data_IF_874997605361
#
_entry.id   IF_874997605361
#
_cell.length_a   1.000
_cell.length_b   1.000
_cell.length_c   1.000
_cell.angle_alpha   90.00
_cell.angle_beta   90.00
_cell.angle_gamma   90.00
#
_symmetry.space_group_name_H-M   'P 1'
#
loop_
_entity.id
_entity.type
_entity.pdbx_description
1 polymer ?
#
# COMPACT_ATOMS: atom_id res chain seq x y z
N UNK A 1 15.93 -11.65 16.97
CA UNK A 1 15.61 -11.09 16.16
C UNK A 1 14.31 -10.19 16.93
N UNK A 2 14.48 -9.29 17.02
CA UNK A 2 12.89 -8.31 17.39
C UNK A 2 11.72 -8.92 16.20
N UNK A 3 10.52 -9.80 16.41
CA UNK A 3 9.54 -10.03 15.58
C UNK A 3 8.88 -8.35 14.73
N UNK A 4 8.97 -8.43 13.53
CA UNK A 4 8.70 -7.50 13.24
C UNK A 4 7.26 -7.27 12.91
N UNK A 5 6.51 -6.91 13.39
CA UNK A 5 5.36 -6.75 13.66
C UNK A 5 4.10 -6.14 12.06
N UNK A 6 3.67 -7.10 11.88
CA UNK A 6 2.82 -6.10 10.24
C UNK A 6 2.00 -5.12 10.93
N UNK A 7 1.77 -3.74 10.07
CA UNK A 7 1.02 -3.12 10.47
C UNK A 7 -0.44 -3.19 10.02
N UNK A 8 -1.43 -2.59 11.04
CA UNK A 8 -2.28 -3.03 11.01
C UNK A 8 -3.88 -2.01 11.46
N UNK A 9 -4.70 -1.97 10.53
CA UNK A 9 -5.93 -1.09 11.16
C UNK A 9 -6.86 -1.14 11.37
N UNK A 10 -8.24 -0.56 12.20
CA UNK A 10 -9.36 -0.84 12.45
C UNK A 10 -10.27 0.16 12.90
N UNK A 11 -11.17 0.41 11.70
CA UNK A 11 -12.24 1.68 11.16
C UNK A 11 -13.33 1.30 12.12
N UNK A 12 -14.37 1.87 12.23
CA UNK A 12 -15.74 1.86 12.89
C UNK A 12 -16.36 3.26 12.19
N UNK A 13 -17.58 2.67 11.37
CA UNK A 13 -18.25 3.71 11.07
C UNK A 13 -20.08 3.33 11.88
N UNK A 14 -20.55 4.14 12.37
CA UNK A 14 -21.73 3.47 13.40
C UNK A 14 -22.82 4.35 11.93
N UNK A 15 -24.21 3.15 12.09
CA UNK A 15 -25.14 3.95 11.11
C UNK A 15 -25.69 5.17 11.06
N UNK A 16 -25.69 5.69 10.07
CA UNK A 16 -26.13 7.44 10.01
C UNK A 16 -28.06 7.53 10.29
N UNK A 17 -27.78 8.31 11.68
CA UNK A 17 -29.30 8.65 11.71
C UNK A 17 -29.90 9.05 10.55
N UNK A 18 -30.92 8.28 9.73
CA UNK A 18 -32.01 8.92 8.94
C UNK A 18 -32.28 9.78 9.01
N UNK A 19 -32.80 11.24 7.99
CA UNK A 19 -33.40 12.62 8.16
C UNK A 19 -34.45 12.33 9.53
N UNK A 20 -35.28 11.64 10.02
CA UNK A 20 -36.38 11.87 10.92
C UNK A 20 -35.93 11.71 11.80
N UNK A 21 -34.74 10.59 12.14
CA UNK A 21 -34.11 10.05 13.58
C UNK A 21 -33.46 10.83 14.09
N UNK A 22 -32.50 12.09 13.69
CA UNK A 22 -31.75 12.24 13.07
C UNK A 22 -31.66 13.90 14.53
N UNK A 23 -33.27 13.92 14.48
CA UNK A 23 -33.90 15.13 15.30
C UNK A 23 -34.02 14.38 16.91
N UNK A 24 -33.63 13.46 16.81
CA UNK A 24 -34.62 12.48 18.42
C UNK A 24 -33.15 11.83 18.88
N UNK A 25 -32.21 11.47 18.51
CA UNK A 25 -31.01 10.66 18.78
C UNK A 25 -30.14 11.82 19.05
N UNK A 26 -29.94 11.75 20.40
CA UNK A 26 -28.90 12.73 21.57
C UNK A 26 -27.38 12.15 20.63
N UNK A 27 -27.00 13.63 19.99
CA UNK A 27 -25.73 13.34 18.97
C UNK A 27 -24.17 12.93 20.07
N UNK A 28 -24.39 13.05 21.62
CA UNK A 28 -23.66 12.20 22.48
C UNK A 28 -23.34 11.16 22.48
N UNK A 29 -24.75 10.25 21.79
CA UNK A 29 -24.71 8.51 21.90
C UNK A 29 -23.41 8.04 20.68
N UNK A 30 -23.31 8.81 19.72
CA UNK A 30 -22.32 8.22 18.30
C UNK A 30 -20.88 8.28 18.74
N UNK A 31 -20.62 9.56 19.46
CA UNK A 31 -19.50 9.85 19.65
C UNK A 31 -19.26 8.95 20.67
N UNK A 32 -19.82 8.51 21.52
CA UNK A 32 -19.94 7.42 23.10
C UNK A 32 -19.20 5.78 22.22
N UNK A 33 -19.88 5.67 21.44
CA UNK A 33 -19.66 4.81 20.78
C UNK A 33 -18.61 4.58 19.81
N UNK A 34 -18.46 5.18 19.22
CA UNK A 34 -17.13 5.48 18.47
C UNK A 34 -15.77 5.42 19.44
N UNK A 35 -15.89 5.99 20.56
CA UNK A 35 -14.99 6.09 21.48
C UNK A 35 -15.09 4.40 22.18
N UNK A 36 -15.98 4.44 22.54
CA UNK A 36 -15.79 2.86 23.03
C UNK A 36 -15.33 1.59 22.47
N UNK A 37 -16.03 1.88 20.94
CA UNK A 37 -15.26 0.74 19.96
C UNK A 37 -13.79 1.10 20.13
N UNK A 38 -13.47 2.23 19.61
CA UNK A 38 -11.64 2.69 19.28
C UNK A 38 -10.89 1.90 20.99
N UNK A 39 -11.56 2.32 21.89
CA UNK A 39 -10.83 2.26 23.63
C UNK A 39 -10.99 0.48 23.21
N UNK A 40 -12.06 -0.15 23.19
CA UNK A 40 -12.23 -1.70 22.70
C UNK A 40 -10.84 -2.40 21.99
N UNK A 41 -10.37 -1.65 20.64
CA UNK A 41 -9.47 -2.08 19.76
C UNK A 41 -8.05 -1.80 20.47
N UNK A 42 -8.03 -0.61 21.05
CA UNK A 42 -6.55 -0.42 21.91
C UNK A 42 -6.54 -1.04 22.69
N UNK A 43 -7.13 -1.44 24.13
CA UNK A 43 -7.03 -2.54 24.84
C UNK A 43 -6.35 -4.07 24.07
N UNK A 44 -7.31 -4.54 23.04
CA UNK A 44 -7.10 -5.84 22.98
C UNK A 44 -5.73 -5.68 21.72
N UNK A 45 -5.38 -4.64 21.26
CA UNK A 45 -4.01 -4.65 20.84
C UNK A 45 -2.71 -4.21 21.58
N UNK A 46 -2.80 -3.62 23.02
CA UNK A 46 -1.92 -3.60 24.18
C UNK A 46 -1.42 -4.50 24.69
N UNK A 47 -2.45 -5.73 25.20
CA UNK A 47 -1.86 -7.06 25.40
C UNK A 47 -0.68 -7.85 24.68
N UNK A 48 -0.30 -6.86 23.30
CA UNK A 48 0.58 -7.84 22.36
C UNK A 48 1.96 -7.46 23.18
N UNK A 49 2.49 -6.88 23.74
CA UNK A 49 3.25 -6.21 24.34
C UNK A 49 4.11 -6.38 25.82
N UNK A 50 3.12 -7.43 26.30
CA UNK A 50 3.79 -8.45 27.31
C UNK A 50 4.79 -9.27 26.74
N UNK A 51 5.41 -9.27 26.20
CA UNK A 51 6.82 -10.10 26.40
C UNK A 51 8.13 -9.97 26.52
N UNK A 52 8.07 -9.93 27.95
CA UNK A 52 9.59 -9.84 28.36
C UNK A 52 10.41 -9.01 28.00
N UNK A 53 10.59 -8.15 29.89
CA UNK A 53 11.59 -7.70 30.71
C UNK A 53 12.00 -8.80 31.18
N UNK A 54 12.81 -9.53 30.45
CA UNK A 54 13.77 -10.50 31.14
C UNK A 54 15.10 -9.66 31.96
N UNK A 55 15.08 -9.16 33.13
CA UNK A 55 16.04 -8.91 33.90
C UNK A 55 16.79 -10.16 34.09
N UNK A 56 18.14 -10.40 33.85
CA UNK A 56 18.80 -11.38 34.39
C UNK A 56 20.10 -11.06 34.85
N UNK A 57 20.60 -10.33 35.86
CA UNK A 57 21.83 -10.01 36.72
C UNK A 57 22.59 -11.56 36.52
N UNK A 58 24.06 -11.20 35.61
CA UNK A 58 25.22 -11.76 36.00
C UNK A 58 26.33 -10.92 35.84
N UNK A 59 27.12 -10.11 36.70
CA UNK A 59 28.31 -9.72 37.02
C UNK A 59 29.13 -10.87 36.95
N UNK A 60 30.42 -11.17 36.34
CA UNK A 60 31.63 -11.32 36.64
C UNK A 60 32.79 -11.07 35.69
N UNK A 61 33.64 -10.61 35.79
CA UNK A 61 34.90 -10.15 35.37
C UNK A 61 36.04 -10.85 34.43
N UNK A 62 36.67 -9.97 33.42
CA UNK A 62 37.90 -10.86 33.01
C UNK A 62 37.73 -11.39 31.14
N UNK A 63 38.42 -11.12 29.98
CA UNK A 63 39.91 -10.93 30.10
C UNK A 63 39.90 -10.32 28.51
N UNK A 64 41.43 -9.72 28.23
CA UNK A 64 41.32 -9.08 26.96
C UNK A 64 42.02 -9.90 25.75
N UNK A 65 41.86 -9.96 24.50
CA UNK A 65 42.13 -10.21 23.09
C UNK A 65 41.06 -10.94 22.45
N UNK A 66 40.41 -10.42 21.68
CA UNK A 66 40.07 -11.31 20.73
C UNK A 66 39.44 -10.31 19.17
N UNK A 67 39.68 -9.88 17.74
CA UNK A 67 39.37 -9.86 17.04
C UNK A 67 38.03 -8.82 16.67
N UNK A 68 38.17 -8.03 15.80
CA UNK A 68 36.49 -6.99 15.52
C UNK A 68 35.91 -7.54 14.74
N UNK A 69 35.10 -8.21 15.48
CA UNK A 69 33.59 -8.73 15.23
C UNK A 69 33.09 -7.59 14.53
N UNK A 70 32.31 -8.21 13.42
CA UNK A 70 31.11 -7.29 12.07
C UNK A 70 30.74 -6.81 13.48
N UNK A 71 30.77 -4.84 13.50
CA UNK A 71 29.92 -4.47 14.27
C UNK A 71 28.29 -4.67 13.15
N UNK A 72 27.17 -5.29 14.03
CA UNK A 72 25.83 -5.34 13.25
C UNK A 72 25.31 -3.98 13.31
N UNK A 73 25.03 -3.66 12.35
CA UNK A 73 24.35 -2.40 12.45
C UNK A 73 23.01 -2.13 13.30
N UNK A 74 22.48 -1.27 14.23
CA UNK A 74 21.34 -1.34 15.01
C UNK A 74 20.26 -1.50 14.01
N UNK A 75 19.34 -2.47 14.61
CA UNK A 75 18.13 -2.70 13.67
C UNK A 75 17.56 -1.65 13.62
N UNK A 76 16.58 -0.93 12.60
CA UNK A 76 15.77 0.22 11.57
C UNK A 76 14.63 0.05 13.16
N UNK A 77 14.52 1.18 13.59
CA UNK A 77 13.82 1.51 15.00
C UNK A 77 12.99 2.73 14.23
N UNK A 78 11.37 2.75 14.50
CA UNK A 78 10.35 3.77 14.16
C UNK A 78 10.60 4.96 15.02
N UNK A 79 11.52 5.13 15.52
CA UNK A 79 11.89 6.44 16.30
C UNK A 79 11.04 6.90 17.56
N UNK A 80 10.86 7.72 17.89
CA UNK A 80 9.81 7.69 18.92
C UNK A 80 8.14 8.26 18.45
N UNK A 81 7.54 7.09 17.30
CA UNK A 81 6.33 7.43 16.94
C UNK A 81 5.55 6.61 18.05
N UNK A 82 4.50 6.87 18.05
CA UNK A 82 2.95 6.15 18.75
C UNK A 82 3.37 5.18 17.77
N UNK A 83 3.37 3.93 18.33
CA UNK A 83 3.42 2.78 17.75
C UNK A 83 1.48 2.30 16.89
N UNK A 84 0.88 2.71 17.96
CA UNK A 84 -0.52 3.22 17.18
C UNK A 84 -0.93 4.28 17.85
N UNK A 85 -2.17 4.59 16.99
CA UNK A 85 -2.75 6.26 16.59
C UNK A 85 -4.07 5.93 16.37
N UNK A 86 -5.01 7.27 16.85
CA UNK A 86 -6.58 6.79 16.55
C UNK A 86 -7.08 8.21 16.05
N UNK A 87 -7.58 8.42 15.21
CA UNK A 87 -8.51 9.53 14.38
C UNK A 87 -9.77 9.32 14.95
N UNK A 88 -10.61 10.55 15.30
CA UNK A 88 -12.23 10.28 15.95
C UNK A 88 -12.32 11.56 15.04
N UNK A 89 -13.47 11.13 14.08
CA UNK A 89 -14.73 11.52 13.62
C UNK A 89 -15.55 11.84 14.04
N UNK A 90 -16.68 12.59 13.93
CA UNK A 90 -18.42 12.81 14.50
C UNK A 90 -18.87 11.74 14.41
N UNK A 91 -18.86 11.09 13.40
CA UNK A 91 -19.33 9.70 13.17
C UNK A 91 -18.78 8.54 12.36
N UNK A 92 -17.52 8.18 13.03
CA UNK A 92 -16.31 7.54 12.57
C UNK A 92 -15.04 6.81 12.92
N UNK A 93 -14.41 6.49 13.48
CA UNK A 93 -13.07 6.04 14.13
C UNK A 93 -11.97 5.71 13.18
N UNK A 94 -11.19 5.67 13.62
CA UNK A 94 -10.10 4.85 12.57
C UNK A 94 -8.56 4.29 13.73
N UNK A 95 -8.37 3.63 14.17
CA UNK A 95 -7.41 3.00 14.64
C UNK A 95 -6.22 2.29 13.92
N UNK A 96 -4.91 2.74 13.69
CA UNK A 96 -4.16 2.24 12.92
C UNK A 96 -2.41 2.33 14.03
N UNK A 97 -2.48 0.61 13.65
CA UNK A 97 -0.78 0.31 13.94
C UNK A 97 0.49 0.20 13.22
N UNK A 98 0.87 1.28 13.22
CA UNK A 98 2.30 1.83 12.21
C UNK A 98 3.07 0.29 12.73
N UNK A 99 3.31 -0.36 11.33
CA UNK A 99 4.56 -1.95 11.36
C UNK A 99 5.27 -1.05 10.45
N UNK A 100 6.71 -1.93 10.39
CA UNK A 100 7.95 -1.84 9.38
C UNK A 100 7.67 -3.25 8.50
N UNK A 101 7.95 -3.21 7.32
CA UNK A 101 7.60 -4.30 6.18
C UNK A 101 8.98 -4.23 5.88
N UNK A 102 9.64 -5.64 5.37
CA UNK A 102 11.19 -5.36 4.80
C UNK A 102 10.81 -5.75 3.71
N UNK A 103 11.04 -5.14 2.73
CA UNK A 103 10.68 -5.18 1.36
C UNK A 103 12.16 -5.74 0.44
N UNK A 104 13.03 -5.62 1.37
CA UNK A 104 14.72 -5.91 0.42
C UNK A 104 15.42 -6.02 1.28
N UNK A 105 16.47 -6.21 1.49
CA UNK A 105 17.57 -6.09 2.27
C UNK A 105 18.13 -4.72 2.44
N UNK A 106 17.92 -4.01 4.06
CA UNK A 106 17.51 -2.82 4.47
C UNK A 106 16.69 -1.84 4.17
N UNK A 107 15.78 -2.06 3.25
CA UNK A 107 14.51 -0.96 2.40
C UNK A 107 13.12 -1.75 3.42
N UNK A 108 13.20 -1.24 3.79
CA UNK A 108 11.40 -1.21 4.60
C UNK A 108 10.87 -0.17 4.37
N UNK A 109 9.03 -1.01 4.11
CA UNK A 109 8.30 -0.02 3.82
C UNK A 109 7.25 0.60 5.88
N UNK A 110 7.10 1.55 5.65
CA UNK A 110 6.21 1.67 6.51
C UNK A 110 4.49 1.30 6.13
N UNK A 111 3.82 0.78 7.02
CA UNK A 111 2.10 0.68 6.45
C UNK A 111 1.42 0.54 8.38
N UNK A 112 0.10 0.23 7.70
CA UNK A 112 -0.15 1.22 6.74
C UNK A 112 0.15 2.87 6.58
N UNK A 113 -0.52 3.07 5.39
CA UNK A 113 -0.26 4.88 5.46
C UNK A 113 -1.91 5.61 5.96
N UNK A 114 -1.91 6.99 6.64
CA UNK A 114 -2.72 7.58 7.20
C UNK A 114 -2.82 8.74 6.18
N UNK A 115 -3.52 9.44 6.20
CA UNK A 115 -3.84 10.68 5.56
C UNK A 115 -5.43 11.27 5.96
N UNK A 116 -4.96 12.72 6.70
CA UNK A 116 -6.59 12.83 6.91
C UNK A 116 -6.47 14.93 5.81
N UNK A 117 -7.82 14.73 5.61
CA UNK A 117 -8.30 16.07 4.65
C UNK A 117 -7.09 17.08 6.13
N UNK A 118 -6.54 18.34 5.70
CA UNK A 118 -6.57 19.24 6.49
C UNK A 118 -7.45 20.20 6.98
N UNK A 119 -9.14 19.97 6.42
CA UNK A 119 -10.12 20.62 6.86
C UNK A 119 -11.21 19.50 7.78
N UNK A 120 -10.26 18.45 8.13
CA UNK A 120 -10.92 17.47 8.25
C UNK A 120 -12.21 16.70 7.74
N UNK A 121 -12.40 17.17 6.07
CA UNK A 121 -13.80 16.29 5.48
C UNK A 121 -13.59 15.36 5.19
N UNK A 122 -12.09 14.35 4.97
CA UNK A 122 -12.28 12.96 4.87
C UNK A 122 -11.07 12.39 5.79
N UNK A 123 -10.57 11.24 5.60
CA UNK A 123 -9.76 10.69 6.45
C UNK A 123 -9.23 9.55 5.38
N UNK A 124 -8.29 8.86 4.73
CA UNK A 124 -8.02 7.65 4.35
C UNK A 124 -7.16 6.71 5.24
N UNK A 125 -6.88 5.66 5.10
CA UNK A 125 -5.90 4.32 5.65
C UNK A 125 -5.85 3.88 4.10
N UNK A 126 -4.60 3.54 4.07
CA UNK A 126 -3.84 3.00 2.68
C UNK A 126 -3.08 2.28 2.86
N UNK A 127 -3.47 0.37 2.71
CA UNK A 127 -2.28 -0.36 2.64
C UNK A 127 -2.11 -0.55 1.00
N UNK A 128 -0.46 -1.23 1.03
CA UNK A 128 -0.26 -1.59 -0.58
C UNK A 128 0.78 -0.61 -1.12
N UNK A 129 1.05 -0.35 -2.46
CA UNK A 129 1.25 0.28 -3.29
C UNK A 129 1.09 0.93 -4.56
N UNK A 130 1.26 1.95 -5.11
CA UNK A 130 0.82 2.47 -6.42
C UNK A 130 1.79 2.76 -7.58
N UNK A 131 1.78 1.97 -8.35
CA UNK A 131 2.85 1.90 -9.54
C UNK A 131 2.83 2.87 -10.43
N UNK A 132 1.46 3.68 -10.73
CA UNK A 132 1.43 4.93 -11.00
C UNK A 132 1.24 6.13 -10.50
N UNK A 133 1.79 6.36 -9.28
CA UNK A 133 1.39 7.27 -8.26
C UNK A 133 2.36 9.01 -8.36
N UNK A 134 3.22 8.70 -9.68
CA UNK A 134 4.14 10.05 -9.45
C UNK A 134 2.96 10.56 -10.91
N UNK A 135 2.16 10.18 -11.80
CA UNK A 135 1.58 10.44 -12.53
C UNK A 135 0.12 10.96 -12.22
N UNK A 136 -0.42 10.18 -10.99
CA UNK A 136 -1.97 10.56 -10.39
C UNK A 136 -1.38 11.56 -10.16
N UNK A 137 -0.73 11.94 -9.13
CA UNK A 137 -0.29 13.14 -8.45
C UNK A 137 0.23 14.43 -9.14
N UNK A 138 0.66 14.28 -9.97
CA UNK A 138 1.22 15.21 -11.29
C UNK A 138 -0.14 15.79 -12.00
N UNK A 139 -1.23 14.63 -12.50
CA UNK A 139 -2.04 14.89 -13.18
C UNK A 139 -3.22 16.18 -12.07
N UNK A 140 -3.24 15.33 -10.83
CA UNK A 140 -4.10 16.07 -9.80
C UNK A 140 -3.48 16.92 -9.48
N UNK A 141 -1.92 17.53 -9.06
CA UNK A 141 -1.25 18.82 -9.11
C UNK A 141 -2.01 19.96 -9.79
N UNK A 142 -1.73 19.31 -11.28
CA UNK A 142 -2.05 20.34 -12.67
C UNK A 142 -3.68 20.60 -12.23
N UNK A 143 -4.81 19.89 -12.13
CA UNK A 143 -6.16 19.95 -11.92
C UNK A 143 -6.45 21.01 -11.04
N UNK A 144 -5.75 21.44 -10.08
CA UNK A 144 -6.01 21.58 -8.84
C UNK A 144 -5.50 23.03 -9.47
N UNK A 145 -4.23 23.38 -9.92
CA UNK A 145 -3.45 24.98 -10.22
C UNK A 145 -4.35 25.36 -11.38
N UNK A 146 -4.79 24.89 -12.02
CA UNK A 146 -5.89 25.18 -13.16
C UNK A 146 -7.43 25.56 -12.29
N UNK A 147 -7.84 25.11 -11.75
CA UNK A 147 -8.71 25.15 -10.66
C UNK A 147 -8.55 26.40 -9.82
N UNK A 148 -7.38 26.60 -9.45
CA UNK A 148 -6.98 27.66 -8.18
C UNK A 148 -6.55 28.87 -8.86
N UNK A 149 -6.90 29.48 -10.02
CA UNK A 149 -6.68 30.78 -10.62
C UNK A 149 -7.00 31.60 -10.05
N UNK A 150 -7.55 31.85 -8.85
CA UNK A 150 -7.32 32.94 -7.58
C UNK A 150 -6.69 32.10 -6.36
N UNK A 151 -5.73 31.40 -6.13
CA UNK A 151 -5.02 31.56 -5.45
C UNK A 151 -3.75 30.75 -5.55
N UNK A 152 -2.69 30.73 -5.41
CA UNK A 152 -1.13 29.94 -5.35
C UNK A 152 -1.02 29.56 -3.81
N UNK A 153 -1.35 28.06 -3.55
CA UNK A 153 -0.71 27.62 -2.52
C UNK A 153 -0.75 26.09 -2.73
N UNK A 154 0.19 24.79 -2.94
CA UNK A 154 0.51 23.98 -3.46
C UNK A 154 0.98 23.61 -4.86
N UNK A 155 1.29 24.71 -5.93
CA UNK A 155 2.41 24.58 -6.93
C UNK A 155 3.71 24.16 -6.38
N UNK A 156 4.11 23.08 -6.19
CA UNK A 156 5.26 22.24 -5.82
C UNK A 156 5.67 20.99 -6.85
N UNK A 157 6.66 21.95 -7.91
CA UNK A 157 6.77 21.30 -8.96
C UNK A 157 7.28 19.26 -8.51
N UNK A 158 6.52 18.90 -9.09
CA UNK A 158 6.60 16.97 -8.26
C UNK A 158 7.66 16.55 -9.10
N UNK A 159 8.53 16.50 -9.97
CA UNK A 159 9.55 16.64 -10.20
C UNK A 159 10.76 17.16 -10.20
N UNK A 160 11.15 17.99 -9.20
CA UNK A 160 11.27 18.73 -7.79
C UNK A 160 11.76 17.85 -6.55
N UNK A 161 10.53 17.69 -6.50
CA UNK A 161 10.40 16.70 -4.98
C UNK A 161 10.52 15.33 -5.02
N UNK A 162 10.61 14.78 -6.55
CA UNK A 162 10.93 13.46 -6.67
C UNK A 162 12.76 13.16 -6.66
N UNK A 163 13.20 14.38 -6.99
CA UNK A 163 14.44 14.07 -7.69
C UNK A 163 15.56 14.84 -6.22
N UNK A 164 15.17 16.20 -5.59
CA UNK A 164 15.67 16.58 -4.68
C UNK A 164 15.92 16.31 -3.19
N UNK A 165 14.84 15.84 -2.78
CA UNK A 165 13.96 15.47 -1.40
C UNK A 165 14.65 13.95 -0.97
N UNK A 166 14.79 12.65 -1.93
CA UNK A 166 15.50 11.57 -1.55
C UNK A 166 16.45 10.98 -1.59
N UNK A 167 17.68 12.36 -2.03
CA UNK A 167 19.17 11.19 -1.64
C UNK A 167 19.89 11.62 -0.46
N UNK A 168 19.00 12.18 0.42
CA UNK A 168 19.89 12.38 1.98
C UNK A 168 18.71 11.37 3.16
N UNK A 169 17.75 11.09 2.91
CA UNK A 169 17.09 10.34 3.82
C UNK A 169 17.06 9.04 4.01
N UNK A 170 16.82 8.05 4.97
CA UNK A 170 16.78 6.63 5.14
C UNK A 170 15.48 6.13 4.12
N UNK A 171 15.99 4.82 4.17
CA UNK A 171 14.56 4.07 3.75
C UNK A 171 13.11 4.56 4.46
N UNK A 172 12.87 4.20 5.87
CA UNK A 172 11.74 4.36 6.49
C UNK A 172 11.78 5.71 6.11
N UNK A 173 12.15 6.94 6.23
CA UNK A 173 11.57 8.04 5.58
C UNK A 173 11.31 8.12 4.69
N UNK A 174 11.78 7.89 3.42
CA UNK A 174 11.29 7.74 2.04
C UNK A 174 10.26 7.12 1.95
N UNK A 175 10.06 6.20 2.77
CA UNK A 175 8.68 5.47 2.76
C UNK A 175 7.60 5.83 3.33
N UNK A 176 7.35 6.60 4.62
CA UNK A 176 6.79 7.45 4.72
C UNK A 176 6.71 8.83 4.11
N UNK A 177 7.09 9.48 3.43
CA UNK A 177 7.15 10.33 1.99
C UNK A 177 6.42 9.96 1.62
N UNK A 178 7.00 8.69 0.86
CA UNK A 178 5.87 8.00 -0.60
C UNK A 178 4.71 7.56 0.14
N UNK A 179 4.09 7.67 1.17
CA UNK A 179 3.18 6.95 1.66
C UNK A 179 2.34 7.86 1.85
N UNK A 180 2.17 9.12 2.39
CA UNK A 180 1.68 10.20 2.54
C UNK A 180 1.23 11.04 1.46
N UNK A 181 2.06 11.15 0.58
CA UNK A 181 1.81 11.15 -1.05
C UNK A 181 0.82 9.99 -1.72
N UNK A 182 1.03 8.88 -1.56
CA UNK A 182 0.42 7.85 -2.13
C UNK A 182 -1.20 8.25 -1.20
N UNK A 183 -1.11 8.16 -0.15
CA UNK A 183 -3.02 8.52 0.99
C UNK A 183 -3.42 9.72 0.41
N UNK A 184 -2.81 10.81 -0.10
CA UNK A 184 -2.96 12.09 -0.20
C UNK A 184 -3.46 11.92 -1.62
N UNK A 185 -3.05 11.81 -2.34
CA UNK A 185 -3.27 11.56 -3.75
C UNK A 185 -4.42 10.64 -4.13
N UNK A 186 -4.92 9.45 -3.70
CA UNK A 186 -5.84 8.36 -3.77
C UNK A 186 -7.43 9.10 -3.01
N UNK A 187 -7.02 9.89 -1.52
CA UNK A 187 -8.09 10.86 -0.68
C UNK A 187 -8.52 12.15 -2.11
N UNK A 188 -7.75 12.54 -2.45
CA UNK A 188 -7.43 13.76 -3.40
C UNK A 188 -8.44 13.24 -4.27
N UNK A 189 -8.39 11.66 -5.64
CA UNK A 189 -9.13 11.58 -6.11
C UNK A 189 -10.52 11.54 -6.15
N UNK A 190 -10.43 10.62 -5.06
CA UNK A 190 -12.09 10.58 -4.18
C UNK A 190 -12.80 11.69 -3.83
N UNK A 191 -11.99 12.89 -3.51
CA UNK A 191 -12.71 14.14 -3.47
C UNK A 191 -13.34 14.40 -4.44
N UNK A 192 -12.55 14.75 -5.29
CA UNK A 192 -12.44 15.30 -6.81
C UNK A 192 -13.47 14.65 -7.36
N UNK A 193 -14.13 13.59 -7.38
CA UNK A 193 -14.86 12.31 -7.56
C UNK A 193 -16.44 12.33 -7.17
N UNK A 194 -16.64 13.39 -6.19
CA UNK A 194 -17.57 13.16 -5.61
C UNK A 194 -19.60 13.34 -6.32
N UNK A 195 -19.32 13.40 -7.82
CA UNK A 195 -20.56 13.20 -8.05
C UNK A 195 -20.68 11.70 -8.62
N UNK A 196 -22.03 11.22 -8.54
CA UNK A 196 -22.61 9.81 -8.22
C UNK A 196 -21.92 9.02 -9.38
N UNK A 197 -20.92 8.04 -9.43
CA UNK A 197 -20.30 6.83 -10.85
C UNK A 197 -19.15 7.78 -10.40
N UNK A 198 -18.35 8.46 -10.05
CA UNK A 198 -16.54 8.95 -10.42
C UNK A 198 -16.17 8.07 -9.94
N UNK A 199 -16.33 6.95 -8.75
CA UNK A 199 -15.66 6.14 -7.52
C UNK A 199 -15.02 4.89 -8.49
N UNK A 200 -15.93 4.68 -9.91
CA UNK A 200 -15.41 3.87 -10.36
C UNK A 200 -14.08 4.14 -11.59
N UNK A 201 -14.53 5.29 -12.00
CA UNK A 201 -13.78 6.03 -12.78
C UNK A 201 -11.70 6.08 -12.35
N UNK A 202 -12.23 6.73 -10.55
CA UNK A 202 -10.96 6.80 -9.96
C UNK A 202 -10.85 5.60 -9.63
N UNK A 203 -11.29 3.94 -9.01
CA UNK A 203 -10.89 3.11 -9.13
C UNK A 203 -10.03 2.56 -10.81
N UNK A 204 -10.44 2.52 -11.91
CA UNK A 204 -9.95 2.25 -12.80
C UNK A 204 -8.43 3.23 -13.54
N UNK A 205 -8.42 4.30 -12.61
CA UNK A 205 -7.09 4.51 -13.05
C UNK A 205 -6.12 4.40 -11.82
N UNK A 206 -6.00 3.44 -10.74
CA UNK A 206 -5.11 3.19 -9.83
C UNK A 206 -4.84 1.83 -10.16
N UNK A 207 -3.27 2.23 -10.28
CA UNK A 207 -2.64 0.85 -10.83
C UNK A 207 -1.49 0.71 -9.45
N UNK A 208 -1.82 -1.14 -9.17
CA UNK A 208 -1.25 -0.96 -7.86
C UNK A 208 -1.61 -2.28 -6.98
N UNK A 209 -0.69 -2.88 -5.95
CA UNK A 209 -1.56 -3.26 -5.13
C UNK A 209 -1.94 -2.80 -4.00
N UNK A 210 -3.85 -2.80 -3.61
CA UNK A 210 -3.77 -1.90 -2.67
C UNK A 210 -5.09 -2.56 -2.17
N UNK A 211 -5.44 -2.02 -0.87
CA UNK A 211 -6.65 -1.84 0.24
C UNK A 211 -6.57 -0.89 0.61
N UNK A 212 -7.64 -0.33 0.99
CA UNK A 212 -8.14 1.11 1.85
C UNK A 212 -9.20 1.77 2.05
N UNK A 213 -9.31 2.27 3.07
CA UNK A 213 -10.72 2.78 3.42
C UNK A 213 -10.76 4.43 3.35
N UNK A 214 -11.29 5.01 2.98
CA UNK A 214 -11.64 6.22 2.65
C UNK A 214 -13.26 6.72 3.87
N UNK A 215 -13.54 7.29 4.96
CA UNK A 215 -14.52 8.07 5.79
C UNK A 215 -14.67 9.51 4.84
N UNK A 216 -15.49 9.99 4.33
CA UNK A 216 -15.67 10.96 4.10
C UNK A 216 -16.82 11.78 5.20
N UNK A 217 -16.47 12.49 6.05
CA UNK A 217 -17.02 13.50 6.38
C UNK A 217 -18.08 14.28 6.43
N UNK A 218 -17.88 14.78 5.60
CA UNK A 218 -18.90 15.54 4.73
C UNK A 218 -20.46 14.81 4.37
N UNK A 219 -20.14 13.46 3.75
CA UNK A 219 -21.30 12.88 3.11
C UNK A 219 -21.67 11.64 4.28
N UNK A 220 -20.75 11.79 5.60
CA UNK A 220 -21.43 10.57 6.42
C UNK A 220 -21.23 8.84 6.05
N UNK A 221 -20.30 8.61 5.06
CA UNK A 221 -20.19 7.77 4.68
C UNK A 221 -18.89 6.80 4.47
N UNK A 222 -18.46 5.28 4.34
CA UNK A 222 -17.35 4.81 4.06
C UNK A 222 -17.36 4.73 2.76
N UNK A 223 -16.21 4.41 2.14
CA UNK A 223 -15.69 4.30 1.07
C UNK A 223 -14.52 3.01 1.59
N UNK A 224 -14.61 2.25 0.82
CA UNK A 224 -13.77 1.16 1.32
C UNK A 224 -13.82 0.01 -0.21
N UNK A 225 -12.06 -0.37 -0.95
CA UNK A 225 -11.86 -1.02 -1.93
C UNK A 225 -10.75 -1.76 -2.19
N UNK A 226 -10.41 -2.70 -2.78
CA UNK A 226 -9.33 -3.42 -2.84
C UNK A 226 -9.56 -4.15 -4.14
N UNK A 227 -8.29 -4.03 -4.70
CA UNK A 227 -7.27 -4.23 -6.32
C UNK A 227 -7.91 -6.06 -6.46
N UNK A 228 -7.62 -5.77 -7.82
CA UNK A 228 -7.73 -7.22 -8.44
C UNK A 228 -7.06 -8.34 -8.23
N UNK A 229 -6.06 -8.01 -7.79
CA UNK A 229 -4.84 -9.20 -7.36
C UNK A 229 -4.74 -9.48 -6.33
N UNK A 230 -5.33 -8.86 -5.21
CA UNK A 230 -6.42 -9.09 -3.82
C UNK A 230 -4.73 -9.07 -2.83
N UNK A 231 -3.50 -9.17 -3.10
CA UNK A 231 -2.60 -8.94 -2.41
C UNK A 231 -2.80 -8.45 -0.88
N UNK A 232 -3.09 -7.30 -1.04
CA UNK A 232 -3.62 -6.68 0.24
C UNK A 232 -5.12 -6.77 0.76
N UNK A 233 -4.77 -7.36 2.04
CA UNK A 233 -6.52 -7.95 2.56
C UNK A 233 -7.11 -7.05 2.82
N UNK A 234 -8.39 -7.14 3.29
CA UNK A 234 -9.11 -5.87 3.78
C UNK A 234 -10.87 -6.77 4.68
N UNK A 235 -10.95 -6.82 5.50
CA UNK A 235 -12.18 -7.88 6.20
C UNK A 235 -13.05 -6.35 6.88
N UNK A 236 -14.45 -6.38 6.33
CA UNK A 236 -15.43 -5.81 6.57
C UNK A 236 -16.38 -6.56 7.12
N UNK A 237 -17.28 -5.64 7.79
CA UNK A 237 -18.17 -5.96 9.18
C UNK A 237 -19.67 -5.33 9.06
N UNK A 238 -20.92 -6.10 8.36
CA UNK A 238 -22.17 -5.06 8.62
C UNK A 238 -23.03 -5.09 9.57
N UNK A 239 -23.16 -4.47 10.81
CA UNK A 239 -23.86 -5.58 11.76
C UNK A 239 -25.29 -5.02 11.29
N UNK A 240 -26.33 -5.46 12.01
CA UNK A 240 -27.52 -5.56 12.30
C UNK A 240 -28.31 -3.97 12.21
N UNK A 241 -27.65 -3.32 13.01
CA UNK A 241 -28.12 -1.61 13.28
C UNK A 241 -27.55 -0.84 11.74
N UNK A 242 -26.97 -1.66 10.71
CA UNK A 242 -26.08 -0.68 9.96
C UNK A 242 -25.20 -0.15 10.13
N UNK A 243 -24.28 -0.14 10.98
CA UNK A 243 -23.04 0.32 11.06
C UNK A 243 -21.95 -0.44 10.71
N UNK A 244 -21.26 -0.37 10.12
CA UNK A 244 -20.15 -1.04 9.59
C UNK A 244 -18.74 -0.64 10.35
N UNK A 245 -17.72 -2.00 10.03
CA UNK A 245 -16.16 -2.14 10.63
C UNK A 245 -15.64 -2.70 9.44
N UNK A 246 -13.96 -2.18 9.42
CA UNK A 246 -13.43 -2.63 8.30
C UNK A 246 -11.98 -2.75 9.31
N UNK A 247 -11.59 -3.77 9.04
CA UNK A 247 -9.63 -4.34 9.25
C UNK A 247 -8.96 -4.69 8.16
N UNK A 248 -7.71 -4.38 8.24
CA UNK A 248 -6.75 -4.67 7.31
C UNK A 248 -6.13 -6.32 7.60
N UNK A 249 -6.63 -7.10 9.12
CA UNK A 249 -6.23 -8.51 8.78
C UNK A 249 -7.44 -9.03 9.71
N UNK A 250 -7.39 -10.32 10.28
CA UNK A 250 -8.29 -11.10 11.28
C UNK A 250 -7.74 -10.28 12.89
N UNK A 251 -6.26 -10.37 12.72
CA UNK A 251 -5.73 -10.19 14.33
C UNK A 251 -5.95 -8.47 14.24
N UNK A 252 -6.58 -7.89 13.34
CA UNK A 252 -7.00 -6.29 13.24
C UNK A 252 -8.49 -6.08 14.28
N UNK A 253 -8.70 -7.49 14.46
CA UNK A 253 -10.59 -7.25 14.72
C UNK A 253 -10.47 -7.15 16.39
N UNK A 254 -10.66 -6.76 16.87
CA UNK A 254 -11.09 -6.94 18.80
C UNK A 254 -11.41 -8.11 18.79
N UNK A 255 -10.98 -8.63 20.00
CA UNK A 255 -11.47 -9.68 20.49
C UNK A 255 -13.12 -10.30 21.19
N UNK A 256 -13.61 -8.96 21.08
CA UNK A 256 -14.90 -8.71 21.44
C UNK A 256 -16.13 -8.95 20.46
N UNK A 257 -15.51 -8.67 18.84
CA UNK A 257 -16.49 -8.93 17.91
C UNK A 257 -16.00 -10.38 17.75
N UNK A 258 -17.69 -11.21 16.96
CA UNK A 258 -17.38 -12.38 16.65
C UNK A 258 -16.49 -12.72 15.06
N UNK A 259 -15.39 -13.46 14.67
CA UNK A 259 -14.23 -13.22 13.60
C UNK A 259 -15.22 -14.13 12.91
N UNK A 260 -16.23 -14.83 12.79
CA UNK A 260 -16.97 -15.38 12.25
C UNK A 260 -17.79 -14.45 10.73
N UNK A 261 -18.52 -13.37 11.63
CA UNK A 261 -19.12 -12.12 11.30
C UNK A 261 -18.70 -11.42 10.38
N UNK A 262 -17.36 -11.67 9.98
CA UNK A 262 -16.23 -10.73 9.00
C UNK A 262 -16.17 -11.47 8.22
N UNK A 263 -16.62 -10.20 6.91
CA UNK A 263 -16.08 -10.73 5.94
C UNK A 263 -14.88 -10.43 5.13
N UNK A 264 -14.53 -11.14 4.36
CA UNK A 264 -12.68 -10.77 3.63
C UNK A 264 -13.77 -9.60 2.08
N UNK A 265 -13.44 -8.86 1.81
CA UNK A 265 -13.67 -7.86 1.13
C UNK A 265 -12.97 -8.59 -0.58
N UNK A 266 -14.01 -9.22 -1.55
CA UNK A 266 -13.17 -9.97 -2.56
C UNK A 266 -12.79 -9.05 -3.85
N UNK A 267 -11.78 -9.59 -4.18
CA UNK A 267 -10.71 -8.94 -4.96
C UNK A 267 -11.50 -8.45 -6.17
N UNK A 268 -10.96 -6.95 -6.57
CA UNK A 268 -11.71 -6.41 -7.39
C UNK A 268 -13.09 -5.58 -7.32
N UNK A 269 -13.34 -5.88 -5.73
CA UNK A 269 -14.69 -4.97 -5.16
C UNK A 269 -14.32 -3.71 -4.22
N UNK A 270 -15.82 -3.02 -3.80
CA UNK A 270 -15.40 -2.02 -3.03
C UNK A 270 -16.71 -1.67 -2.57
N UNK A 271 -16.67 -1.02 -1.69
CA UNK A 271 -18.03 -0.82 -0.58
C UNK A 271 -18.19 0.59 -0.55
N UNK A 272 -19.41 0.97 -1.16
CA UNK A 272 -19.78 2.51 -0.81
C UNK A 272 -21.05 2.67 -0.63
N UNK A 273 -21.42 4.09 0.20
CA UNK A 273 -22.93 4.40 0.51
C UNK A 273 -23.54 4.48 2.01
N UNK A 274 -24.41 5.51 2.18
CA UNK A 274 -24.27 5.39 3.60
C UNK A 274 -25.10 4.15 4.30
N UNK A 275 -25.55 3.40 3.12
CA UNK A 275 -25.77 1.96 3.33
C UNK A 275 -24.77 1.02 2.40
N UNK A 276 -23.81 0.51 3.79
CA UNK A 276 -22.95 -0.24 2.64
C UNK A 276 -23.45 -1.24 1.92
N UNK A 277 -22.78 -0.49 0.56
CA UNK A 277 -23.05 -2.18 -0.06
C UNK A 277 -21.99 -2.55 -1.03
N UNK A 278 -21.67 -3.86 -1.36
CA UNK A 278 -20.44 -4.00 -2.05
C UNK A 278 -21.14 -4.41 -3.50
N UNK A 279 -19.72 -4.17 -4.30
CA UNK A 279 -19.94 -3.51 -5.79
C UNK A 279 -18.19 -4.35 -6.63
N UNK A 280 -18.60 -5.07 -7.55
CA UNK A 280 -17.59 -5.27 -8.11
C UNK A 280 -17.46 -3.90 -9.38
N UNK A 281 -16.03 -3.79 -9.32
CA UNK A 281 -15.22 -3.19 -10.56
C UNK A 281 -14.25 -3.11 -11.31
N UNK A 282 -13.80 -4.67 -11.03
CA UNK A 282 -13.03 -5.08 -11.88
C UNK A 282 -12.95 -7.11 -11.72
N UNK A 283 -12.76 -7.46 -12.85
CA UNK A 283 -12.36 -8.97 -12.45
C UNK A 283 -10.70 -9.26 -12.31
N UNK A 284 -10.87 -10.46 -11.42
CA UNK A 284 -9.43 -11.27 -10.87
C UNK A 284 -8.77 -11.69 -12.35
N UNK A 285 -7.29 -11.87 -12.50
CA UNK A 285 -6.62 -12.64 -12.75
C UNK A 285 -7.52 -13.80 -13.62
N UNK A 286 -7.87 -14.65 -12.76
CA UNK A 286 -8.07 -16.00 -12.67
C UNK A 286 -9.56 -15.72 -13.76
N UNK A 287 -10.37 -14.76 -12.96
CA UNK A 287 -11.81 -14.62 -13.89
C UNK A 287 -11.79 -14.18 -15.25
N UNK A 288 -10.88 -13.73 -15.35
CA UNK A 288 -10.24 -13.12 -16.70
C UNK A 288 -10.15 -14.06 -17.59
N UNK A 289 -9.26 -14.92 -17.09
CA UNK A 289 -8.38 -16.75 -17.84
C UNK A 289 -10.15 -17.21 -17.99
N UNK A 290 -10.89 -17.56 -16.47
CA UNK A 290 -12.19 -18.51 -16.94
C UNK A 290 -13.22 -17.73 -18.18
N UNK A 291 -13.19 -16.69 -17.94
CA UNK A 291 -13.94 -16.21 -18.95
C UNK A 291 -13.28 -15.68 -20.41
N UNK A 292 -11.95 -16.19 -21.13
CA UNK A 292 -11.74 -15.94 -22.03
C UNK A 292 -11.92 -17.50 -22.35
N UNK A 293 -11.49 -18.79 -21.87
CA UNK A 293 -11.89 -20.10 -22.09
C UNK A 293 -13.33 -20.16 -22.16
N UNK A 294 -14.40 -19.66 -21.52
CA UNK A 294 -15.63 -19.46 -21.81
C UNK A 294 -16.13 -19.23 -23.25
N UNK A 295 -15.61 -17.78 -23.42
CA UNK A 295 -15.51 -17.39 -25.12
C UNK A 295 -15.10 -18.05 -26.06
N UNK A 296 -13.93 -18.95 -25.67
CA UNK A 296 -13.10 -19.76 -26.74
C UNK A 296 -14.28 -21.51 -26.90
N UNK A 297 -15.21 -21.78 -25.81
CA UNK A 297 -15.72 -22.66 -26.17
C UNK A 297 -17.18 -22.53 -26.56
N UNK A 298 -17.92 -21.12 -26.64
CA UNK A 298 -18.73 -20.60 -27.05
C UNK A 298 -18.60 -20.61 -28.57
N UNK A 299 -17.38 -20.40 -28.95
CA UNK A 299 -16.96 -20.31 -30.62
C UNK A 299 -17.05 -21.22 -31.38
N UNK A 300 -16.39 -22.50 -30.64
CA UNK A 300 -16.61 -23.79 -31.04
C UNK A 300 -17.77 -24.81 -31.20
N UNK A 301 -18.94 -24.25 -30.31
CA UNK A 301 -19.96 -24.50 -30.58
C UNK A 301 -21.07 -24.48 -31.45
N UNK A 302 -20.79 -22.66 -31.87
CA UNK A 302 -21.15 -22.36 -32.77
C UNK A 302 -20.86 -22.62 -33.72
N UNK A 303 -19.26 -23.24 -34.33
CA UNK A 303 -18.89 -23.67 -35.56
C UNK A 303 -18.73 -25.00 -35.95
N UNK A 304 -19.58 -25.65 -35.36
CA UNK A 304 -20.01 -26.93 -35.52
C UNK A 304 -20.92 -27.42 -37.12
N UNK A 305 -21.04 -26.44 -37.67
CA UNK A 305 -20.19 -26.76 -39.46
C UNK A 305 -18.94 -25.89 -40.46
N UNK A 306 -18.33 -26.56 -39.60
CA UNK A 306 -17.07 -26.53 -40.53
C UNK A 306 -15.76 -25.62 -40.32
N UNK A 307 -14.86 -26.09 -39.60
CA UNK A 307 -13.42 -25.44 -40.62
C UNK A 307 -12.30 -26.01 -39.40
N UNK A 308 -11.82 -27.23 -39.98
CA UNK A 308 -10.46 -27.80 -40.06
C UNK A 308 -9.22 -26.98 -40.33
N UNK A 309 -9.60 -25.63 -40.51
CA UNK A 309 -8.70 -24.89 -41.57
C UNK A 309 -8.35 -23.39 -39.88
N UNK A 310 -9.05 -23.20 -39.02
CA UNK A 310 -9.04 -22.07 -38.18
C UNK A 310 -7.66 -22.83 -37.16
N UNK A 311 -7.53 -23.89 -36.65
CA UNK A 311 -6.51 -24.65 -35.50
C UNK A 311 -5.03 -24.74 -36.44
N UNK A 312 -5.06 -24.41 -37.67
CA UNK A 312 -3.70 -24.18 -37.84
C UNK A 312 -2.85 -22.86 -38.07
N UNK A 313 -4.12 -21.56 -37.97
CA UNK A 313 -3.62 -20.48 -37.77
C UNK A 313 -3.61 -19.78 -36.49
N UNK A 314 -4.01 -20.54 -35.25
CA UNK A 314 -3.46 -20.05 -34.10
C UNK A 314 -2.22 -20.80 -33.69
N UNK A 315 -2.27 -21.81 -34.29
CA UNK A 315 -1.02 -22.88 -33.29
C UNK A 315 0.52 -22.25 -34.34
N UNK A 316 0.50 -21.63 -35.61
CA UNK A 316 1.34 -21.12 -36.09
C UNK A 316 1.54 -19.83 -35.15
N UNK A 317 0.25 -18.55 -34.98
CA UNK A 317 0.59 -17.59 -34.32
C UNK A 317 1.03 -17.61 -33.10
N UNK A 318 0.90 -18.74 -31.84
CA UNK A 318 1.50 -18.98 -30.86
C UNK A 318 2.69 -19.21 -30.90
N UNK A 319 3.46 -19.82 -31.87
CA UNK A 319 5.14 -20.16 -32.51
C UNK A 319 5.40 -18.63 -33.00
N UNK A 320 4.83 -17.92 -33.43
CA UNK A 320 5.46 -16.38 -33.89
C UNK A 320 5.81 -15.66 -32.59
N UNK A 321 4.58 -15.52 -32.02
CA UNK A 321 4.98 -15.18 -30.36
C UNK A 321 6.19 -15.26 -29.40
N UNK A 322 6.26 -17.11 -29.31
CA UNK A 322 7.27 -17.27 -28.55
C UNK A 322 8.76 -17.22 -29.19
N UNK A 323 9.09 -17.18 -31.00
CA UNK A 323 10.32 -17.18 -31.49
C UNK A 323 10.45 -15.57 -31.26
N UNK A 324 9.67 -14.32 -31.40
CA UNK A 324 9.70 -13.00 -31.59
C UNK A 324 10.36 -12.53 -29.77
N UNK A 325 9.96 -12.94 -28.80
CA UNK A 325 10.01 -13.17 -27.58
C UNK A 325 11.85 -14.02 -27.23
N UNK A 326 12.02 -14.70 -27.94
CA UNK A 326 13.36 -15.34 -27.88
C UNK A 326 14.56 -14.70 -28.43
N UNK A 327 14.12 -13.81 -29.48
CA UNK A 327 14.87 -13.22 -30.06
C UNK A 327 15.28 -11.79 -29.22
N UNK A 328 14.17 -11.21 -28.54
CA UNK A 328 14.91 -9.88 -28.03
C UNK A 328 15.70 -10.06 -26.73
N UNK A 329 15.25 -11.60 -26.03
CA UNK A 329 16.21 -11.92 -25.42
C UNK A 329 17.47 -12.09 -24.90
N UNK A 330 17.77 -12.78 -26.45
CA UNK A 330 19.16 -13.01 -26.99
C UNK A 330 19.78 -11.54 -27.32
N UNK A 331 19.15 -10.72 -27.95
CA UNK A 331 19.56 -9.29 -28.11
C UNK A 331 19.62 -8.16 -26.78
N UNK A 332 18.90 -8.93 -26.28
CA UNK A 332 19.19 -8.02 -24.42
C UNK A 332 20.49 -8.75 -24.09
N UNK A 333 20.48 -10.07 -23.43
CA UNK A 333 21.73 -10.69 -23.46
C UNK A 333 22.55 -10.82 -23.93
N UNK A 334 23.11 -10.37 -25.50
CA UNK A 334 24.20 -9.90 -26.30
C UNK A 334 24.46 -8.42 -25.56
N UNK A 335 23.48 -7.50 -25.66
CA UNK A 335 24.26 -6.08 -25.07
C UNK A 335 24.48 -5.97 -23.88
N UNK A 336 23.71 -6.67 -22.76
CA UNK A 336 24.20 -7.25 -21.87
C UNK A 336 25.88 -7.65 -21.18
N UNK A 337 26.33 -8.22 -22.53
CA UNK A 337 27.58 -9.22 -22.68
C UNK A 337 28.85 -7.90 -23.10
N UNK A 338 28.33 -6.67 -23.81
CA UNK A 338 29.16 -5.53 -24.07
C UNK A 338 29.12 -4.86 -23.32
N UNK A 339 28.11 -4.44 -22.53
CA UNK A 339 28.61 -3.52 -21.07
C UNK A 339 29.54 -4.35 -20.39
N UNK A 340 29.20 -5.24 -19.83
CA UNK A 340 30.76 -5.86 -19.08
C UNK A 340 32.09 -5.58 -19.59
N UNK A 341 31.79 -6.09 -20.78
CA UNK A 341 33.42 -5.91 -21.41
C UNK A 341 33.86 -4.38 -21.37
N UNK A 342 33.44 -3.43 -21.45
CA UNK A 342 33.85 -1.79 -21.44
C UNK A 342 33.98 -1.11 -20.22
N UNK A 343 33.68 -1.83 -19.32
CA UNK A 343 33.78 -1.51 -17.67
C UNK A 343 35.33 -1.86 -16.76
N UNK A 344 35.66 -2.98 -17.86
CA UNK A 344 36.93 -3.49 -17.24
C UNK A 344 38.74 -3.25 -18.05
N UNK A 345 38.83 -1.96 -18.38
CA UNK A 345 39.62 -1.67 -19.71
C UNK A 345 39.67 -0.15 -19.00
N UNK A 346 39.44 0.52 -17.72
CA UNK A 346 39.63 2.10 -17.06
C UNK A 346 40.24 1.49 -15.55
N UNK A 347 41.44 1.03 -15.40
CA UNK A 347 42.16 1.32 -14.37
C UNK A 347 43.77 0.43 -14.22
N UNK A 348 43.76 0.98 -14.98
CA UNK A 348 45.56 1.31 -15.15
C UNK A 348 46.63 2.39 -15.85
N UNK A 349 46.37 2.97 -14.92
CA UNK A 349 47.40 4.67 -15.06
C UNK A 349 48.49 4.85 -14.37
N UNK A 350 49.35 3.95 -14.66
CA UNK A 350 51.22 4.32 -13.84
C UNK A 350 51.24 6.29 -13.37
N UNK A 351 51.66 5.95 -11.92
CA UNK A 351 52.02 7.12 -11.49
C UNK A 351 53.65 6.82 -11.49
N UNK A 352 54.61 7.24 -11.85
CA UNK A 352 55.77 6.93 -11.89
C UNK A 352 56.50 8.42 -10.95
N UNK A 353 57.22 8.15 -9.61
CA UNK A 353 58.18 9.01 -9.29
C UNK A 353 59.49 8.29 -8.61
N UNK A 354 60.25 9.07 -8.67
CA UNK A 354 61.46 8.54 -9.09
C UNK A 354 62.56 8.22 -7.38
N UNK A 355 63.10 7.50 -7.36
CA UNK A 355 64.37 7.67 -6.56
C UNK A 355 64.17 7.46 -4.92
N UNK A 356 65.90 5.84 -5.11
CA UNK A 356 65.67 5.77 -4.13
C UNK A 356 66.79 4.73 -3.98
N UNK A 357 68.00 4.75 -4.13
CA UNK A 357 69.04 3.93 -4.34
C UNK A 357 69.39 3.24 -3.06
N UNK A 358 69.79 2.49 -2.58
CA UNK A 358 70.41 1.61 -1.06
C UNK A 358 70.75 0.08 -2.11
N UNK A 359 71.99 -0.33 -2.29
CA UNK A 359 72.77 -1.39 -2.35
C UNK A 359 72.80 -1.78 -1.05
N UNK A 360 73.11 -3.38 -1.15
CA UNK A 360 73.66 -4.46 -0.54
C UNK A 360 73.49 -5.81 -0.83
N UNK A 361 74.32 -6.57 -1.56
CA UNK A 361 73.93 -8.11 -1.47
C UNK A 361 74.45 -8.65 0.08
N UNK A 362 73.85 -9.55 0.78
CA UNK A 362 74.46 -10.46 0.76
C UNK A 362 73.57 -11.77 0.95
#
# INVERSE_FOLDING_TARGET
MQDQQPGSFYCYVPKSPGPIVGLLLSRTKSEKLVHSKLDAVLNSWEDDNALSSYSETASSFTRAGSLPQQASLPSPSLGSLPQTQSYVYKHAGLTVKVGLEEVAADLFRVKPYVYSAPDHSAVIVFSGCLHNLSELARRRSNHSARSSAASPRFAADPNNAFASGLERKGSIERSMDLGAMTASTVLGLYLDGQQEGNELIMLSELQGEFAFVIYDNKHKQPFAARDPSGEECLYYHVSEDGAVSFASSRLAIPDGEQPHEWRELPPGHYISGKVPKLHQFALTPEQLVMREMQQEDELDDSSGSGSLRAAEGAATRRRSLALDAGEELHALAAQLQTRTSLDNDSSVKERGVDGGLFTLDM
#
